data_IF_182100807348
#
_entry.id   IF_182100807348
#
_cell.length_a   1.000
_cell.length_b   1.000
_cell.length_c   1.000
_cell.angle_alpha   90.00
_cell.angle_beta   90.00
_cell.angle_gamma   90.00
#
_symmetry.space_group_name_H-M   'P 1'
#
loop_
_entity.id
_entity.type
_entity.pdbx_description
1 polymer ?
#
# COMPACT_ATOMS: atom_id res chain seq x y z
N UNK A 1 -18.38 -2.97 -15.09
CA UNK A 1 -18.69 -2.76 -13.85
C UNK A 1 -17.13 -3.27 -12.93
N UNK A 2 -16.58 -3.97 -13.51
CA UNK A 2 -15.20 -4.23 -13.23
C UNK A 2 -14.13 -2.94 -13.43
N UNK A 3 -13.43 -2.43 -13.97
CA UNK A 3 -13.24 -1.06 -14.48
C UNK A 3 -13.14 -0.25 -13.06
N UNK A 4 -13.90 0.42 -12.13
CA UNK A 4 -13.28 0.62 -10.84
C UNK A 4 -13.30 -0.10 -9.52
N UNK A 5 -13.89 -1.10 -9.58
CA UNK A 5 -13.50 -1.86 -8.78
C UNK A 5 -11.65 -2.29 -7.94
N UNK A 6 -11.06 -2.28 -8.99
CA UNK A 6 -9.78 -2.51 -8.74
C UNK A 6 -9.02 -1.18 -8.33
N UNK A 7 -9.08 -0.40 -8.90
CA UNK A 7 -8.87 1.07 -8.26
C UNK A 7 -9.43 1.36 -6.49
N UNK A 8 -10.89 0.88 -6.71
CA UNK A 8 -11.25 0.62 -5.35
C UNK A 8 -10.88 0.17 -4.12
N UNK A 9 -10.62 -1.40 -4.30
CA UNK A 9 -9.76 -2.19 -3.63
C UNK A 9 -8.16 -1.80 -3.48
N UNK A 10 -7.60 -0.98 -4.20
CA UNK A 10 -6.50 -0.40 -3.99
C UNK A 10 -6.50 0.45 -3.32
N UNK A 11 -7.41 1.32 -3.39
CA UNK A 11 -7.47 2.58 -2.04
C UNK A 11 -7.79 2.12 -0.48
N UNK A 12 -8.85 0.82 -0.80
CA UNK A 12 -8.77 0.31 0.53
C UNK A 12 -7.27 -0.30 1.60
N UNK A 13 -6.74 -1.08 0.53
CA UNK A 13 -5.60 -1.53 1.34
C UNK A 13 -4.41 0.08 1.70
N UNK A 14 -4.15 1.05 0.79
CA UNK A 14 -3.84 2.17 1.31
C UNK A 14 -3.96 2.47 2.72
N UNK A 15 -5.65 2.79 2.81
CA UNK A 15 -6.10 2.93 4.03
C UNK A 15 -5.81 2.16 5.16
N UNK A 16 -6.48 0.82 5.22
CA UNK A 16 -5.59 -0.13 5.45
C UNK A 16 -4.46 -0.07 6.30
N UNK A 17 -3.31 0.04 5.32
CA UNK A 17 -2.23 0.17 5.66
C UNK A 17 -1.89 1.64 6.51
N UNK A 18 -2.41 3.00 6.20
CA UNK A 18 -2.20 3.70 6.81
C UNK A 18 -3.08 3.66 8.57
N UNK A 19 -3.85 2.96 8.72
CA UNK A 19 -4.53 2.71 9.87
C UNK A 19 -3.43 1.44 10.79
N UNK A 20 -2.99 0.31 10.51
CA UNK A 20 -2.29 -0.78 10.95
C UNK A 20 -0.93 -0.14 11.06
N UNK A 21 -0.15 0.66 10.13
CA UNK A 21 0.59 1.57 10.68
C UNK A 21 0.35 2.60 11.82
N UNK A 22 -0.53 3.45 12.00
CA UNK A 22 -0.79 4.15 13.20
C UNK A 22 -1.26 3.40 14.37
N UNK A 23 -2.08 1.72 14.34
CA UNK A 23 -2.27 1.49 15.57
C UNK A 23 -0.78 0.93 16.11
N UNK A 24 0.48 0.45 14.94
CA UNK A 24 1.14 -0.38 15.03
C UNK A 24 2.22 0.84 16.23
N UNK A 25 2.57 1.92 15.52
CA UNK A 25 2.92 3.37 16.37
C UNK A 25 2.31 3.76 17.43
N UNK A 26 1.17 3.71 17.93
CA UNK A 26 -0.13 3.62 19.58
C UNK A 26 0.72 2.81 20.70
N UNK A 27 0.48 1.26 19.61
CA UNK A 27 0.68 -0.45 20.61
C UNK A 27 2.79 -0.10 21.39
N UNK A 28 3.42 0.47 20.41
CA UNK A 28 5.45 0.47 20.70
C UNK A 28 5.76 1.75 21.29
N UNK A 29 4.38 2.77 21.36
CA UNK A 29 4.97 4.14 21.96
C UNK A 29 5.64 5.11 21.17
N UNK A 30 5.57 4.76 20.08
CA UNK A 30 6.66 5.30 19.04
C UNK A 30 6.02 6.40 17.91
N UNK A 31 4.56 6.88 18.12
CA UNK A 31 4.10 7.57 17.80
C UNK A 31 4.94 9.60 17.48
N UNK A 32 4.84 9.66 16.20
CA UNK A 32 6.06 10.57 15.97
C UNK A 32 5.23 11.34 14.67
N UNK A 33 3.99 12.62 14.91
CA UNK A 33 3.63 13.18 14.23
C UNK A 33 4.16 13.62 12.59
N UNK A 34 6.02 14.01 12.27
CA UNK A 34 6.41 13.69 11.43
C UNK A 34 6.64 12.99 10.85
N UNK A 35 6.54 11.50 11.23
CA UNK A 35 6.86 10.47 10.67
C UNK A 35 5.45 9.63 10.11
N UNK A 36 4.33 10.29 10.39
CA UNK A 36 3.31 9.79 10.19
C UNK A 36 2.41 10.59 9.08
N UNK A 37 2.69 12.09 9.16
CA UNK A 37 2.90 12.72 7.92
C UNK A 37 3.21 12.56 6.22
N UNK A 38 4.58 12.08 6.92
CA UNK A 38 5.15 11.49 5.70
C UNK A 38 5.34 10.36 5.51
N UNK A 39 4.57 9.27 6.17
CA UNK A 39 3.78 8.62 6.03
C UNK A 39 2.44 8.36 4.66
N UNK A 40 1.66 9.34 5.22
CA UNK A 40 0.98 9.93 4.77
C UNK A 40 0.87 10.41 3.51
N UNK A 41 1.65 11.20 2.71
CA UNK A 41 2.22 12.06 1.62
C UNK A 41 3.01 10.74 1.02
N UNK A 42 3.56 9.99 1.50
CA UNK A 42 3.86 8.50 0.34
C UNK A 42 2.55 7.66 0.17
N UNK A 43 1.56 7.44 0.84
CA UNK A 43 0.59 7.15 0.58
C UNK A 43 -0.38 7.85 -0.24
N UNK A 44 -0.58 9.14 -0.40
CA UNK A 44 -1.48 10.03 -1.13
C UNK A 44 -0.81 9.92 -2.66
N UNK A 45 1.01 9.98 -2.70
CA UNK A 45 1.00 9.52 -3.88
C UNK A 45 0.84 8.19 -4.70
N UNK A 46 0.62 7.57 -3.94
CA UNK A 46 0.54 5.86 -4.19
C UNK A 46 -1.29 6.07 -4.66
N UNK A 47 -2.04 6.84 -4.34
CA UNK A 47 -3.56 7.16 -4.89
C UNK A 47 -3.92 8.19 -6.09
N UNK A 48 -2.35 9.03 -5.78
CA UNK A 48 -2.55 10.11 -7.04
C UNK A 48 -1.89 8.84 -8.32
N UNK A 49 -0.91 7.73 -8.38
CA UNK A 49 -0.64 6.91 -9.23
C UNK A 49 -1.75 5.93 -9.63
N UNK A 50 -2.31 5.76 -9.26
CA UNK A 50 -3.72 4.47 -9.34
C UNK A 50 -4.68 5.83 -10.43
N UNK A 51 -4.88 7.09 -9.66
CA UNK A 51 -5.78 7.54 -11.09
C UNK A 51 -5.21 7.91 -11.67
N UNK A 52 -4.37 8.19 -11.74
CA UNK A 52 -3.42 9.11 -12.74
C UNK A 52 -3.20 7.47 -14.19
N UNK A 53 -2.86 6.22 -13.87
CA UNK A 53 -3.13 4.91 -14.50
C UNK A 53 -4.02 4.94 -15.04
N UNK A 54 -5.59 5.06 -14.28
CA UNK A 54 -6.75 5.04 -14.38
C UNK A 54 -6.98 5.71 -15.90
N UNK A 55 -6.30 6.95 -16.15
CA UNK A 55 -6.49 7.96 -16.43
C UNK A 55 -5.87 8.49 -18.18
N UNK A 56 -4.75 7.59 -17.81
CA UNK A 56 -4.16 6.69 -19.02
C UNK A 56 -5.18 5.63 -19.79
N UNK A 57 -5.34 4.84 -18.98
CA UNK A 57 -6.62 3.56 -19.73
C UNK A 57 -7.90 4.56 -20.25
N UNK A 58 -8.39 5.52 -19.39
CA UNK A 58 -9.37 5.95 -20.21
C UNK A 58 -8.86 7.07 -21.12
N UNK A 59 -7.77 7.49 -21.47
CA UNK A 59 -7.62 8.53 -22.53
C UNK A 59 -7.07 7.45 -23.83
N UNK A 60 -6.84 6.02 -23.67
CA UNK A 60 -7.03 4.84 -24.64
C UNK A 60 -7.79 4.74 -25.30
N UNK A 61 -8.89 5.13 -25.08
CA UNK A 61 -10.38 5.12 -25.94
C UNK A 61 -10.31 5.94 -26.58
N UNK A 62 -10.01 7.20 -27.11
CA UNK A 62 -10.00 7.87 -27.47
C UNK A 62 -8.81 8.80 -28.31
N UNK A 63 -7.91 8.24 -27.65
CA UNK A 63 -6.42 8.14 -28.65
C UNK A 63 -5.67 7.00 -29.03
N UNK A 64 -5.20 6.37 -29.74
CA UNK A 64 -3.89 5.53 -29.89
C UNK A 64 -2.61 5.60 -29.51
N UNK A 65 -2.40 5.26 -28.03
CA UNK A 65 -1.18 5.64 -28.05
C UNK A 65 -0.04 4.89 -27.99
N UNK A 66 -0.24 3.97 -29.05
CA UNK A 66 0.58 2.93 -29.76
C UNK A 66 1.00 1.79 -28.63
N UNK A 67 0.06 1.35 -27.75
CA UNK A 67 0.13 0.32 -26.82
C UNK A 67 -1.49 -0.28 -26.38
N UNK A 68 -1.66 -1.14 -26.22
CA UNK A 68 -3.19 -1.49 -25.62
C UNK A 68 -2.30 -2.78 -24.57
N UNK A 69 -1.86 -2.19 -23.10
CA UNK A 69 -1.79 -3.06 -21.58
C UNK A 69 -2.77 -2.14 -20.60
N UNK A 70 -2.94 -3.07 -20.18
CA UNK A 70 -3.97 -2.39 -18.86
C UNK A 70 -3.08 -2.00 -17.82
N UNK A 71 -2.58 -0.36 -18.09
CA UNK A 71 -1.61 0.18 -16.99
C UNK A 71 -2.43 0.54 -16.04
N UNK A 72 -3.47 0.43 -15.55
CA UNK A 72 -4.33 0.32 -13.86
C UNK A 72 -4.39 -0.61 -13.59
N UNK A 73 -4.57 -1.52 -14.06
CA UNK A 73 -4.43 -2.68 -13.72
C UNK A 73 -3.02 -3.18 -13.09
N UNK A 74 -2.12 -3.56 -13.62
CA UNK A 74 -0.67 -2.91 -13.43
C UNK A 74 -0.13 -2.55 -12.39
N UNK A 75 -0.37 -1.23 -12.13
CA UNK A 75 -0.21 -0.17 -10.91
C UNK A 75 -1.08 -0.85 -9.41
N UNK A 76 -2.48 -1.09 -9.84
CA UNK A 76 -3.27 -1.58 -8.73
C UNK A 76 -2.83 -2.78 -8.17
N UNK A 77 -2.11 -3.60 -8.96
CA UNK A 77 -1.24 -4.87 -8.35
C UNK A 77 -0.10 -4.92 -8.06
N UNK A 78 0.34 -4.05 -8.62
CA UNK A 78 1.99 -3.11 -7.65
C UNK A 78 1.18 -2.56 -6.34
N UNK A 79 0.42 -1.86 -6.15
CA UNK A 79 0.66 -0.71 -4.90
C UNK A 79 -0.15 -1.99 -3.96
N UNK A 80 -1.14 -2.80 -4.01
CA UNK A 80 -1.69 -3.88 -3.41
C UNK A 80 -0.86 -4.75 -2.41
N UNK A 81 0.38 -5.18 -3.47
CA UNK A 81 1.75 -6.15 -2.97
C UNK A 81 2.31 -5.00 -2.28
N UNK A 82 2.83 -4.13 -2.39
CA UNK A 82 3.48 -2.94 -1.61
C UNK A 82 2.58 -2.65 -0.31
N UNK A 83 1.31 -2.34 -0.35
CA UNK A 83 0.60 -2.33 0.66
C UNK A 83 0.49 -3.51 1.74
N UNK A 84 0.10 -4.69 0.85
CA UNK A 84 0.29 -5.70 1.69
C UNK A 84 1.45 -6.54 2.63
N UNK A 85 2.85 -5.91 2.18
CA UNK A 85 4.12 -6.04 2.73
C UNK A 85 3.97 -5.22 4.17
N UNK A 86 3.95 -4.00 3.53
CA UNK A 86 3.64 -2.91 4.99
C UNK A 86 2.57 -3.26 6.29
N UNK A 87 1.49 -3.96 5.67
CA UNK A 87 0.43 -4.42 6.80
C UNK A 87 0.88 -5.33 7.68
N UNK A 88 1.74 -6.14 7.13
CA UNK A 88 2.29 -7.69 7.35
C UNK A 88 2.99 -7.27 8.33
N UNK A 89 4.15 -5.92 7.79
CA UNK A 89 5.49 -5.49 8.73
C UNK A 89 4.66 -5.13 10.62
N UNK A 90 3.39 -4.23 9.91
CA UNK A 90 2.74 -3.38 11.25
C UNK A 90 2.31 -4.28 11.92
N UNK A 91 1.40 -5.49 11.50
CA UNK A 91 0.91 -6.38 11.89
C UNK A 91 2.03 -7.86 12.99
N UNK A 92 3.11 -7.63 12.32
CA UNK A 92 4.16 -8.44 13.19
C UNK A 92 4.84 -7.38 14.43
N UNK A 93 4.89 -5.86 14.26
CA UNK A 93 5.36 -4.86 15.03
C UNK A 93 4.08 -4.98 16.44
N UNK A 94 2.63 -5.41 16.15
CA UNK A 94 1.57 -5.41 17.22
C UNK A 94 1.75 -6.56 17.55
N UNK A 95 1.84 -7.59 17.06
CA UNK A 95 1.43 -9.45 17.77
C UNK A 95 2.60 -9.71 16.74
N UNK A 96 3.72 -10.23 17.47
CA UNK A 96 5.00 -10.91 17.03
C UNK A 96 4.78 -12.22 16.61
N UNK A 97 3.78 -13.31 17.36
CA UNK A 97 3.77 -14.46 17.39
C UNK A 97 2.76 -15.00 16.21
N UNK A 98 2.03 -14.00 15.58
CA UNK A 98 1.44 -14.26 14.31
C UNK A 98 2.54 -14.67 13.00
N UNK A 99 3.64 -14.08 12.83
CA UNK A 99 4.53 -14.74 12.00
C UNK A 99 5.78 -15.09 12.62
N UNK A 100 5.84 -16.15 11.29
CA UNK A 100 6.89 -17.50 11.90
C UNK A 100 8.06 -16.54 11.79
N UNK A 101 9.14 -17.36 12.20
CA UNK A 101 10.59 -16.59 12.43
C UNK A 101 11.33 -15.94 11.19
N UNK A 102 11.10 -16.75 10.12
CA UNK A 102 11.69 -16.61 9.10
C UNK A 102 11.30 -15.37 8.22
N UNK A 103 9.80 -14.64 8.60
CA UNK A 103 8.99 -13.72 8.02
C UNK A 103 9.61 -12.66 8.63
N UNK A 104 9.91 -12.56 10.11
CA UNK A 104 10.07 -11.56 11.60
C UNK A 104 11.86 -11.20 10.40
N UNK A 105 12.78 -11.94 10.08
CA UNK A 105 13.83 -12.01 9.83
C UNK A 105 14.14 -11.03 8.82
N UNK A 106 13.16 -11.94 7.42
CA UNK A 106 13.06 -11.16 6.42
C UNK A 106 12.49 -9.14 6.34
N UNK A 107 11.62 -8.99 7.22
CA UNK A 107 10.90 -8.04 7.71
C UNK A 107 11.80 -7.46 8.74
N UNK A 108 13.24 -7.75 9.44
CA UNK A 108 13.85 -7.23 10.58
C UNK A 108 13.39 -6.69 11.54
N UNK A 109 12.37 -7.61 12.00
CA UNK A 109 11.37 -7.15 13.56
C UNK A 109 11.79 -8.70 14.28
N UNK A 110 13.39 -8.91 14.30
CA UNK A 110 13.67 -9.88 15.00
C UNK A 110 15.14 -9.29 15.97
N UNK A 111 14.89 -7.65 16.13
CA UNK A 111 15.58 -6.76 16.73
C UNK A 111 14.92 -6.51 18.33
N UNK A 112 14.37 -6.99 18.38
CA UNK A 112 13.91 -6.75 20.08
C UNK A 112 14.95 -7.25 20.96
N UNK A 113 15.61 -6.46 21.61
CA UNK A 113 16.17 -6.49 22.45
C UNK A 113 16.13 -5.59 22.99
#
# INVERSE_FOLDING_TARGET
MVDIMLPLITCIFVVFDLASGGVSACANHEWKSSEMRKGLYHKFGSIMLVVLAYLIDYAQRYVDLGFQVPIAAGVCVYIILMELGSIVENIGKINPDLLPEKVRSILGLDKTK
#
